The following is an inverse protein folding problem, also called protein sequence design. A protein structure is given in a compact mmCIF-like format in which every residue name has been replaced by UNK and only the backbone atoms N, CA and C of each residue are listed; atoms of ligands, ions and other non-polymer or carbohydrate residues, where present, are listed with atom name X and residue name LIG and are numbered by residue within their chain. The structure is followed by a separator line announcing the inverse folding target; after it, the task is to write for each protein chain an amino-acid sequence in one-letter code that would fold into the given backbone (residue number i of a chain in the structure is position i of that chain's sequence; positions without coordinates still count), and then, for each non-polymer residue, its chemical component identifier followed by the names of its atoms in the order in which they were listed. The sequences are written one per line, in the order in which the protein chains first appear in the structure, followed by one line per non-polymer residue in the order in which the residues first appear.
data_IF_159920441698
#
_entry.id   IF_159920441698
#
_cell.length_a   1.000
_cell.length_b   1.000
_cell.length_c   1.000
_cell.angle_alpha   90.00
_cell.angle_beta   90.00
_cell.angle_gamma   90.00
#
_symmetry.space_group_name_H-M   'P 1'
#
loop_
_entity.id
_entity.type
_entity.pdbx_description
1 polymer ?
#
# COMPACT_ATOMS: atom_id res chain seq x y z
N UNK A 1 5.02 0.15 8.30
CA UNK A 1 4.98 -1.42 7.89
C UNK A 1 4.92 -1.02 6.21
N UNK A 2 5.69 -1.89 5.82
CA UNK A 2 5.41 -1.94 4.46
C UNK A 2 4.58 -3.63 3.90
N UNK A 3 3.76 -3.40 2.93
CA UNK A 3 2.92 -4.51 2.08
C UNK A 3 3.14 -4.88 1.18
N UNK A 4 3.61 -5.74 0.69
CA UNK A 4 4.22 -6.28 -0.68
C UNK A 4 3.87 -7.74 -1.33
N UNK A 5 3.87 -7.99 -2.79
CA UNK A 5 3.78 -9.29 -2.81
C UNK A 5 2.62 -9.11 -4.22
N UNK A 6 2.83 -10.28 -5.26
CA UNK A 6 2.25 -9.91 -6.82
C UNK A 6 1.07 -9.50 -6.37
N UNK A 7 0.69 -9.22 -7.82
CA UNK A 7 -0.82 -8.42 -8.33
C UNK A 7 -1.74 -9.73 -8.27
N UNK A 8 -3.14 -9.18 -7.51
CA UNK A 8 -3.93 -9.87 -7.26
C UNK A 8 -3.84 -11.04 -6.42
N UNK A 9 -3.26 -10.73 -5.58
CA UNK A 9 -3.35 -11.55 -4.54
C UNK A 9 -3.82 -11.02 -3.33
N UNK A 10 -4.94 -9.94 -3.26
CA UNK A 10 -5.49 -9.91 -1.86
C UNK A 10 -4.98 -8.54 -1.24
N UNK A 11 -3.68 -8.01 -1.32
CA UNK A 11 -3.16 -7.18 -0.80
C UNK A 11 -4.01 -6.06 -0.66
N UNK A 12 -4.92 -5.18 -1.48
CA UNK A 12 -5.61 -4.10 -1.65
C UNK A 12 -7.33 -4.45 -0.51
N UNK A 13 -7.53 -5.95 -0.86
CA UNK A 13 -9.00 -6.42 -0.55
C UNK A 13 -8.51 -6.13 1.74
N UNK A 14 -6.94 -7.11 1.49
CA UNK A 14 -6.63 -6.98 3.15
C UNK A 14 -6.66 -5.50 3.73
N UNK A 15 -5.93 -4.21 2.88
CA UNK A 15 -6.45 -2.97 3.64
C UNK A 15 -7.39 -2.83 3.89
N UNK A 16 -8.25 -2.87 3.01
CA UNK A 16 -9.65 -1.81 2.99
C UNK A 16 -10.08 -2.64 4.14
N UNK A 17 -9.88 -4.18 4.60
CA UNK A 17 -10.72 -4.57 5.91
C UNK A 17 -9.92 -4.16 7.37
N UNK A 18 -8.71 -3.80 6.82
CA UNK A 18 -7.70 -3.37 8.11
C UNK A 18 -7.75 -1.61 8.71
N UNK A 19 -8.24 -0.97 7.45
CA UNK A 19 -7.87 0.26 7.52
C UNK A 19 -9.35 0.87 8.14
N UNK A 20 -9.58 1.64 9.38
CA UNK A 20 -10.79 2.73 10.03
C UNK A 20 -11.33 3.66 8.86
N UNK A 21 -12.42 4.00 9.61
CA UNK A 21 -13.26 4.90 9.41
C UNK A 21 -12.45 6.36 9.07
N UNK A 22 -11.78 6.53 10.31
CA UNK A 22 -10.95 7.78 10.61
C UNK A 22 -9.78 7.98 9.75
N UNK A 23 -9.02 6.63 9.12
CA UNK A 23 -7.86 6.27 8.00
C UNK A 23 -7.77 6.78 6.91
N UNK A 24 -6.60 7.08 6.39
CA UNK A 24 -6.52 7.19 4.87
C UNK A 24 -5.90 6.49 3.81
N UNK A 25 -7.38 5.72 2.96
CA UNK A 25 -6.64 4.77 1.82
C UNK A 25 -6.20 5.60 0.84
N UNK A 26 -5.15 5.49 0.13
CA UNK A 26 -4.88 6.22 -1.13
C UNK A 26 -4.34 5.37 -2.09
N UNK A 27 -4.74 5.20 -3.71
CA UNK A 27 -3.88 4.20 -4.09
C UNK A 27 -3.50 5.19 -5.44
N UNK A 28 -1.77 5.43 -5.71
CA UNK A 28 -1.15 5.89 -6.37
C UNK A 28 -0.81 5.73 -7.91
N UNK A 29 -0.88 6.62 -8.68
CA UNK A 29 -0.79 6.33 -9.99
C UNK A 29 0.18 7.07 -11.15
N UNK A 30 0.36 6.67 -12.22
CA UNK A 30 1.72 7.21 -12.66
C UNK A 30 1.53 8.83 -13.20
N UNK A 31 0.83 9.46 -12.59
CA UNK A 31 0.54 10.72 -12.85
C UNK A 31 2.34 11.73 -12.57
N UNK A 32 2.08 12.72 -13.44
CA UNK A 32 3.67 13.58 -12.60
C UNK A 32 3.46 14.26 -11.26
N UNK A 33 4.96 14.28 -10.50
CA UNK A 33 4.67 14.42 -9.15
C UNK A 33 3.57 15.77 -8.72
N UNK A 34 3.46 16.97 -9.19
CA UNK A 34 2.83 18.01 -8.66
C UNK A 34 1.25 17.00 -8.43
N UNK A 35 0.59 16.47 -10.06
CA UNK A 35 -0.69 16.03 -9.63
C UNK A 35 -0.92 15.09 -8.33
N UNK A 36 0.00 14.31 -8.22
CA UNK A 36 -0.29 13.20 -7.29
C UNK A 36 0.51 13.16 -5.93
N UNK A 37 0.91 14.42 -5.63
CA UNK A 37 0.54 15.60 -4.36
C UNK A 37 -0.38 15.98 -4.21
N UNK A 38 -1.20 16.82 -5.50
CA UNK A 38 -2.60 17.21 -5.45
C UNK A 38 -3.52 16.13 -4.99
N UNK A 39 -3.89 15.07 -5.92
CA UNK A 39 -4.64 14.26 -5.88
C UNK A 39 -4.33 13.31 -3.77
N UNK A 40 -3.03 13.16 -3.74
CA UNK A 40 -3.02 12.83 -2.24
C UNK A 40 -3.13 13.68 -1.32
N UNK A 41 -3.35 15.06 -1.53
CA UNK A 41 -3.81 16.30 -0.56
C UNK A 41 -5.19 15.67 -0.25
N UNK A 42 -5.90 15.55 -1.45
CA UNK A 42 -7.45 15.42 -1.33
C UNK A 42 -8.13 14.31 -0.49
N UNK A 43 -7.24 13.18 -0.48
CA UNK A 43 -7.55 12.19 0.47
C UNK A 43 -7.72 12.91 1.92
N UNK A 44 -7.68 13.81 2.08
CA UNK A 44 -7.47 14.28 3.97
C UNK A 44 -8.13 15.97 3.82
N UNK A 45 -9.51 15.65 2.45
CA UNK A 45 -10.46 16.89 3.09
C UNK A 45 -11.45 16.85 3.75
N UNK A 46 -11.64 15.80 3.73
CA UNK A 46 -12.89 15.03 5.02
C UNK A 46 -12.18 15.31 6.35
N UNK A 47 -11.08 15.17 6.12
CA UNK A 47 -10.49 15.31 7.85
C UNK A 47 -10.17 16.76 7.96
N UNK A 48 -9.72 17.82 6.99
CA UNK A 48 -9.25 18.97 7.20
C UNK A 48 -9.89 19.72 5.89
N UNK A 49 -11.21 20.67 6.14
CA UNK A 49 -11.58 21.16 4.78
C UNK A 49 -10.35 22.24 4.35
N UNK A 50 -10.26 21.58 3.21
CA UNK A 50 -9.55 22.90 2.36
C UNK A 50 -8.14 22.29 2.08
N UNK A 51 -7.47 21.16 2.50
CA UNK A 51 -6.18 21.03 2.81
C UNK A 51 -5.98 21.05 1.34
N UNK A 52 -6.24 20.36 0.03
CA UNK A 52 -6.41 20.27 -0.83
C UNK A 52 -6.19 21.81 -2.21
N UNK A 53 -6.36 22.54 -1.31
CA UNK A 53 -6.74 24.01 -2.00
C UNK A 53 -5.33 24.47 -1.57
N UNK A 54 -4.22 24.09 -0.99
CA UNK A 54 -3.15 24.36 -0.27
C UNK A 54 -2.05 24.14 -1.66
N UNK A 55 -1.35 24.67 -1.76
CA UNK A 55 -0.40 24.34 -2.74
C UNK A 55 0.68 24.08 -2.08
N UNK A 56 1.42 22.71 -2.55
CA UNK A 56 2.29 21.94 -1.83
C UNK A 56 3.44 21.68 -2.92
N UNK A 57 4.76 22.52 -2.95
CA UNK A 57 5.72 22.40 -3.98
C UNK A 57 6.36 20.76 -3.90
N UNK A 58 6.45 20.35 -2.40
CA UNK A 58 6.90 18.51 -2.54
C UNK A 58 6.06 18.08 -1.42
N UNK A 59 7.10 16.85 -1.52
CA UNK A 59 5.92 15.90 -0.47
C UNK A 59 6.23 16.47 1.04
N UNK A 60 7.71 16.48 1.15
CA UNK A 60 8.43 17.12 2.53
C UNK A 60 7.15 18.14 3.26
N UNK A 61 7.05 19.15 2.44
CA UNK A 61 6.11 20.69 2.70
C UNK A 61 4.79 19.77 2.94
N UNK A 62 4.02 18.72 2.02
CA UNK A 62 2.84 18.49 2.58
C UNK A 62 2.81 17.71 3.56
N UNK A 63 3.76 16.39 3.71
CA UNK A 63 3.58 15.80 4.83
C UNK A 63 3.41 16.69 6.58
N UNK A 64 4.64 17.86 6.53
CA UNK A 64 4.54 18.65 7.50
C UNK A 64 3.19 19.53 7.72
N UNK A 65 2.85 19.87 6.45
CA UNK A 65 1.47 20.56 7.01
C UNK A 65 0.15 19.61 8.15
N UNK A 66 0.53 18.38 7.16
CA UNK A 66 -0.50 17.61 7.25
C UNK A 66 -0.14 17.07 8.61
N UNK A 67 1.12 17.14 9.06
CA UNK A 67 1.42 16.85 10.34
C UNK A 67 0.67 17.77 11.55
N UNK A 68 0.95 18.81 11.34
CA UNK A 68 0.52 19.87 11.84
C UNK A 68 -1.02 20.06 12.12
N UNK A 69 -2.15 19.73 11.15
CA UNK A 69 -3.48 19.96 10.68
C UNK A 69 -3.71 18.80 11.53
N UNK A 70 -3.45 17.59 11.81
CA UNK A 70 -3.56 16.33 12.32
C UNK A 70 -4.57 16.71 13.67
N UNK A 71 -5.67 16.02 14.42
CA UNK A 71 -5.96 16.71 15.54
C UNK A 71 -5.89 15.72 16.68
N UNK A 72 -5.60 14.57 15.68
CA UNK A 72 -5.53 12.94 16.17
C UNK A 72 -4.80 12.07 15.69
N UNK A 73 -4.10 10.65 16.09
CA UNK A 73 -3.33 10.01 15.24
C UNK A 73 -4.21 9.37 14.35
N UNK A 74 -3.67 8.80 12.82
CA UNK A 74 -4.70 8.41 11.83
C UNK A 74 -3.75 7.39 11.22
N UNK A 75 -3.88 6.02 10.34
CA UNK A 75 -3.12 5.57 9.38
C UNK A 75 -3.21 5.85 8.12
N UNK A 76 -2.33 6.47 7.74
CA UNK A 76 -2.34 6.46 6.02
C UNK A 76 -1.94 5.44 5.11
N UNK A 77 -2.84 4.63 4.30
CA UNK A 77 -2.06 3.16 3.76
C UNK A 77 -1.97 4.26 2.24
N UNK A 78 -0.82 4.15 1.44
CA UNK A 78 -0.31 4.49 0.40
C UNK A 78 -0.49 2.93 -0.69
N UNK A 79 -1.42 2.43 -1.39
CA UNK A 79 -1.05 1.54 -2.25
C UNK A 79 -0.67 1.93 -3.61
N UNK A 80 -0.06 0.88 -4.10
CA UNK A 80 1.05 1.05 -5.42
C UNK A 80 1.84 2.19 -5.13
N UNK A 81 2.66 2.15 -4.16
CA UNK A 81 3.97 3.17 -3.97
C UNK A 81 4.56 3.59 -4.60
N UNK A 82 5.35 2.14 -5.50
CA UNK A 82 6.26 2.18 -6.06
C UNK A 82 6.12 3.08 -7.33
N UNK A 83 4.38 3.63 -7.96
CA UNK A 83 4.48 4.88 -8.37
C UNK A 83 5.09 6.18 -8.24
N UNK A 84 4.91 6.31 -6.98
CA UNK A 84 5.22 7.62 -6.72
C UNK A 84 6.82 7.65 -6.13
N UNK A 85 7.26 6.67 -6.08
CA UNK A 85 8.92 6.67 -6.06
C UNK A 85 9.61 7.00 -7.34
N UNK A 86 8.71 6.28 -8.32
CA UNK A 86 8.88 5.92 -9.70
C UNK A 86 9.40 7.65 -10.54
N UNK A 87 8.51 8.44 -9.86
CA UNK A 87 8.22 10.03 -10.33
C UNK A 87 8.88 11.34 -9.45
N UNK A 88 9.06 10.50 -7.70
CA UNK A 88 10.32 11.60 -7.16
C UNK A 88 10.68 10.22 -6.41
N UNK A 89 12.11 9.66 -6.72
CA UNK A 89 12.83 9.06 -6.17
C UNK A 89 14.02 9.32 -4.49
N UNK A 90 13.16 10.80 -4.69
CA UNK A 90 13.44 11.33 -3.11
C UNK A 90 12.41 11.29 -2.01
N UNK A 91 11.27 10.60 -3.05
CA UNK A 91 9.86 10.40 -1.47
C UNK A 91 10.69 9.37 -0.59
N UNK A 92 11.20 8.15 -0.70
CA UNK A 92 11.97 7.72 0.61
C UNK A 92 12.44 8.46 1.44
N UNK A 93 13.60 9.12 1.16
CA UNK A 93 14.25 9.67 1.99
C UNK A 93 13.04 11.03 3.04
N UNK A 94 12.44 11.49 2.19
CA UNK A 94 11.44 12.50 2.54
C UNK A 94 10.47 11.60 4.25
N UNK A 95 10.31 10.39 3.34
CA UNK A 95 9.71 9.29 4.81
C UNK A 95 10.53 8.70 5.71
N UNK A 96 11.94 8.69 5.36
CA UNK A 96 13.22 8.47 6.32
C UNK A 96 12.62 9.36 7.37
N UNK A 97 12.99 10.75 7.02
CA UNK A 97 13.17 11.88 7.55
C UNK A 97 12.02 12.00 8.84
N UNK A 98 10.90 11.40 8.68
CA UNK A 98 9.22 11.42 9.10
C UNK A 98 9.43 10.21 10.37
N UNK A 99 10.06 8.94 9.61
CA UNK A 99 10.07 8.11 10.52
C UNK A 99 10.77 7.92 12.01
N UNK A 100 11.92 8.49 11.24
CA UNK A 100 13.38 9.13 12.36
C UNK A 100 12.68 9.80 13.29
N UNK A 101 11.90 10.98 12.83
CA UNK A 101 10.97 11.68 13.87
C UNK A 101 9.28 11.24 14.22
N UNK A 102 9.32 10.13 14.25
CA UNK A 102 8.14 9.25 15.08
C UNK A 102 7.20 9.59 16.18
N UNK A 103 8.39 9.70 17.04
CA UNK A 103 7.29 10.48 18.48
C UNK A 103 6.78 11.78 18.11
N UNK A 104 7.14 12.63 16.83
CA UNK A 104 6.19 13.64 16.90
C UNK A 104 5.36 13.81 15.36
N UNK A 105 5.24 12.09 14.94
CA UNK A 105 4.47 12.31 14.13
C UNK A 105 2.68 12.17 14.31
N UNK A 106 1.69 12.51 13.68
CA UNK A 106 0.28 12.40 14.07
C UNK A 106 -0.45 10.86 13.52
N UNK A 107 0.46 10.52 12.75
CA UNK A 107 -0.01 9.50 12.02
C UNK A 107 1.20 8.18 11.45
N UNK A 108 0.68 6.95 11.44
CA UNK A 108 1.31 6.15 10.97
C UNK A 108 1.53 5.76 9.29
N UNK A 109 2.09 5.32 8.51
CA UNK A 109 2.38 4.43 7.45
C UNK A 109 1.82 3.49 6.78
N UNK A 110 1.73 3.25 5.86
CA UNK A 110 1.36 1.61 5.36
C UNK A 110 1.75 1.93 4.01
N UNK A 111 2.84 1.47 3.51
CA UNK A 111 3.56 1.06 1.97
C UNK A 111 2.88 -0.05 1.68
N UNK A 112 2.52 0.09 0.62
CA UNK A 112 1.57 -1.31 -0.16
C UNK A 112 2.05 -1.09 -1.99
N UNK A 113 2.36 -2.29 -2.80
CA UNK A 113 2.98 -2.24 -3.33
C UNK A 113 2.92 -3.53 -4.07
N UNK A 114 2.44 -3.56 -5.54
CA UNK A 114 2.42 -5.10 -6.46
C UNK A 114 4.07 -5.00 -7.40
N UNK A 115 4.87 -4.40 -6.91
CA UNK A 115 5.81 -4.84 -7.74
C UNK A 115 7.00 -4.97 -6.76
N UNK A 116 7.24 -6.53 -6.83
CA UNK A 116 7.74 -6.90 -5.28
C UNK A 116 9.41 -6.31 -5.43
N UNK A 117 10.04 -6.40 -6.39
CA UNK A 117 11.49 -6.03 -6.34
C UNK A 117 11.76 -4.58 -6.12
N UNK A 118 11.00 -4.00 -6.45
CA UNK A 118 10.49 -2.38 -6.01
C UNK A 118 10.66 -2.19 -4.63
N UNK A 119 9.75 -2.87 -4.19
CA UNK A 119 9.07 -2.95 -2.89
C UNK A 119 10.66 -3.46 -1.65
N UNK A 120 10.78 -4.32 -2.40
CA UNK A 120 12.19 -4.76 -1.74
C UNK A 120 13.24 -4.36 -1.91
N UNK A 121 13.52 -3.58 -3.12
CA UNK A 121 15.24 -2.70 -2.88
C UNK A 121 14.47 -1.50 -2.08
N UNK A 122 13.46 -0.99 -1.50
CA UNK A 122 13.16 -0.08 -0.87
C UNK A 122 13.76 -0.40 0.43
N UNK A 123 13.40 -1.68 0.96
CA UNK A 123 13.31 -2.03 2.38
C UNK A 123 13.95 -3.18 3.03
N UNK A 124 15.01 -3.73 2.11
CA UNK A 124 16.06 -4.73 2.62
C UNK A 124 17.11 -4.16 1.90
N UNK A 125 17.32 -3.58 0.77
CA UNK A 125 18.14 -3.04 0.69
C UNK A 125 19.11 -2.16 1.76
N UNK A 126 20.69 -2.11 1.77
CA UNK A 126 21.20 -1.48 3.30
C UNK A 126 21.53 -0.30 2.69
N UNK A 127 20.92 0.14 1.39
CA UNK A 127 21.55 1.31 0.98
C UNK A 127 20.44 2.22 0.68
N UNK A 128 19.11 1.51 0.62
CA UNK A 128 17.85 2.32 0.82
C UNK A 128 17.60 3.21 2.24
N UNK A 129 17.47 4.54 2.38
CA UNK A 129 16.67 5.23 2.95
C UNK A 129 15.57 4.67 3.68
N UNK A 130 14.90 3.84 3.75
CA UNK A 130 13.81 2.87 4.23
C UNK A 130 14.39 1.79 5.09
N UNK A 131 15.45 1.41 4.69
CA UNK A 131 16.30 -0.21 5.19
C UNK A 131 16.39 0.04 6.98
N UNK A 132 15.74 -0.92 7.66
CA UNK A 132 15.59 -1.13 9.17
C UNK A 132 15.23 -0.12 9.96
N UNK A 133 14.16 1.02 9.16
CA UNK A 133 12.56 2.18 9.86
C UNK A 133 11.57 1.13 9.73
N UNK A 134 11.32 -0.21 8.96
CA UNK A 134 10.27 -0.55 8.85
C UNK A 134 9.59 -1.43 10.14
N UNK A 135 8.57 -1.21 10.91
CA UNK A 135 8.15 -2.16 12.27
C UNK A 135 7.53 -3.34 11.80
N UNK A 136 7.00 -3.40 10.39
CA UNK A 136 6.98 -4.47 9.94
C UNK A 136 6.98 -4.68 8.82
N UNK A 137 7.55 -5.88 8.03
CA UNK A 137 7.35 -6.04 6.61
C UNK A 137 6.88 -7.38 6.31
N UNK A 138 5.68 -7.24 5.48
CA UNK A 138 5.09 -8.15 5.17
C UNK A 138 4.74 -8.43 3.53
N UNK A 139 5.11 -9.81 3.10
CA UNK A 139 4.77 -10.27 1.99
C UNK A 139 3.69 -11.41 1.52
N UNK A 140 3.08 -10.67 0.94
CA UNK A 140 1.60 -11.58 0.46
C UNK A 140 1.87 -12.50 -0.41
N UNK A 141 2.57 -13.62 -0.05
CA UNK A 141 2.75 -15.07 -1.34
C UNK A 141 0.88 -15.09 -1.76
N UNK A 142 1.15 -15.65 -2.83
CA UNK A 142 -0.19 -16.69 -3.80
C UNK A 142 -0.20 -17.81 -2.89
N UNK A 143 -1.88 -17.97 -3.16
CA UNK A 143 -2.27 -18.96 -1.06
C UNK A 143 -2.14 -20.35 -2.10
N UNK A 144 -2.27 -21.45 -0.79
CA UNK A 144 -1.76 -22.07 -1.51
C UNK A 144 -2.95 -23.22 -1.81
N UNK A 145 -2.70 -24.65 -2.18
CA UNK A 145 -3.56 -25.83 -2.67
C UNK A 145 -5.12 -26.29 -2.34
N UNK A 146 -4.79 -25.73 -0.47
CA UNK A 146 -5.48 -25.85 0.83
C UNK A 146 -6.87 -24.67 0.82
N UNK A 147 -6.21 -23.91 0.30
CA UNK A 147 -7.37 -22.89 0.11
C UNK A 147 -8.06 -23.11 -0.88
N UNK A 148 -8.06 -23.50 -2.18
CA UNK A 148 -8.40 -23.67 -3.15
C UNK A 148 -9.38 -24.67 -3.08
N UNK A 149 -8.65 -25.69 -2.65
CA UNK A 149 -10.07 -26.78 -2.04
C UNK A 149 -11.12 -26.30 -1.22
N UNK A 150 -10.55 -25.94 -0.03
CA UNK A 150 -11.61 -25.12 0.60
C UNK A 150 -12.79 -23.82 -0.15
N UNK A 151 -12.08 -23.16 -0.72
CA UNK A 151 -12.82 -22.37 -1.52
C UNK A 151 -13.91 -23.08 -2.74
N UNK A 152 -13.66 -23.54 -3.06
CA UNK A 152 -14.42 -24.47 -4.27
C UNK A 152 -15.06 -25.60 -3.36
N UNK A 153 -14.61 -26.23 -2.43
CA UNK A 153 -15.53 -27.42 -1.76
C UNK A 153 -14.97 -28.63 -2.33
N UNK A 154 -13.97 -28.55 -3.32
CA UNK A 154 -13.68 -29.41 -4.34
C UNK A 154 -12.96 -30.60 -3.77
N UNK A 155 -12.62 -31.90 -4.34
CA UNK A 155 -12.35 -33.05 -3.73
C UNK A 155 -11.00 -33.09 -3.71
N UNK A 156 -9.69 -33.59 -3.50
CA UNK A 156 -8.60 -33.49 -3.25
C UNK A 156 -8.20 -33.84 -5.01
N UNK A 157 -8.36 -34.60 -5.59
CA UNK A 157 -7.52 -34.66 -7.16
C UNK A 157 -8.21 -33.42 -7.95
N UNK A 158 -9.10 -32.93 -7.70
CA UNK A 158 -9.98 -31.31 -8.70
C UNK A 158 -9.06 -30.25 -8.71
N UNK A 159 -8.71 -30.28 -6.59
CA UNK A 159 -8.30 -29.14 -6.06
C UNK A 159 -7.02 -28.94 -6.71
N UNK A 160 -6.34 -30.16 -6.87
CA UNK A 160 -4.80 -30.07 -7.51
C UNK A 160 -4.70 -29.87 -8.98
N UNK A 161 -5.70 -30.60 -9.53
CA UNK A 161 -6.13 -30.33 -11.01
C UNK A 161 -6.21 -28.99 -11.20
N UNK A 162 -7.48 -28.21 -10.80
CA UNK A 162 -7.82 -26.93 -10.71
C UNK A 162 -7.06 -25.92 -10.38
N UNK A 163 -6.09 -26.33 -9.17
CA UNK A 163 -4.50 -25.67 -8.58
C UNK A 163 -3.60 -25.27 -9.74
N UNK A 164 -3.18 -26.73 -10.59
CA UNK A 164 -2.12 -26.63 -11.48
C UNK A 164 -2.74 -25.75 -12.51
N UNK A 165 -3.53 -25.15 -12.80
CA UNK A 165 -4.37 -24.18 -13.65
C UNK A 165 -4.21 -22.85 -13.89
N UNK A 166 -4.66 -22.36 -12.28
CA UNK A 166 -4.79 -21.18 -11.69
C UNK A 166 -4.30 -20.31 -11.07
N UNK A 167 -3.28 -21.59 -10.09
CA UNK A 167 -1.94 -21.19 -9.15
C UNK A 167 -3.11 -20.63 -7.90
N UNK A 168 -2.24 -20.34 -7.59
CA UNK A 168 -2.15 -19.08 -5.78
C UNK A 168 -2.89 -17.62 -5.68
N UNK A 169 -3.76 -17.35 -7.03
CA UNK A 169 -4.07 -15.91 -7.47
C UNK A 169 -5.35 -15.90 -7.18
N UNK A 170 -5.92 -15.20 -5.79
CA UNK A 170 -7.38 -15.25 -5.79
C UNK A 170 -8.26 -14.67 -7.12
N UNK A 171 -8.16 -13.81 -7.24
CA UNK A 171 -8.92 -13.27 -8.11
C UNK A 171 -8.83 -14.40 -9.71
N UNK A 172 -7.80 -15.19 -9.66
CA UNK A 172 -8.31 -15.90 -10.95
C UNK A 172 -9.76 -17.27 -10.77
N UNK A 173 -9.52 -17.31 -9.21
CA UNK A 173 -10.33 -17.91 -8.85
C UNK A 173 -11.96 -17.73 -8.75
N UNK A 174 -12.05 -16.17 -8.49
CA UNK A 174 -13.06 -15.49 -8.54
C UNK A 174 -13.95 -15.41 -10.01
N UNK A 175 -12.63 -15.39 -11.31
CA UNK A 175 -13.23 -15.50 -12.46
C UNK A 175 -13.86 -16.21 -12.81
N UNK A 176 -13.10 -17.13 -12.60
CA UNK A 176 -13.65 -19.08 -12.63
C UNK A 176 -15.67 -19.23 -12.40
N UNK A 177 -15.61 -18.32 -11.02
CA UNK A 177 -16.94 -18.85 -10.37
C UNK A 177 -18.18 -17.97 -10.93
N UNK A 178 -17.50 -16.47 -11.21
CA UNK A 178 -18.36 -15.86 -12.09
C UNK A 178 -19.21 -16.07 -13.18
N UNK A 179 -18.52 -17.63 -13.91
CA UNK A 179 -18.66 -18.15 -15.41
C UNK A 179 -19.66 -19.25 -15.33
N UNK A 180 -19.55 -19.26 -13.80
CA UNK A 180 -20.46 -21.10 -13.65
C UNK A 180 -21.54 -20.67 -12.76
#
# INVERSE_FOLDING_TARGET
MVIYGRRRCGKSTLLKRIILKKDVYHVADIREKALQITVFAKSFDRFIPGFSSVHYPDWNSLFVSLNNSLKERITICIDEFPYLVKNDPGLPSVIQNIVDNKLNARFNLILCGSSQQMMEDMVLNRSSPLYGRCDEIINIKPVSVKWFHEYYKAGPVTAIEGYSIFGGVPRYWELVKEKN
#
